data_IF_086637537389
#
_entry.id   IF_086637537389
#
_cell.length_a   1.000
_cell.length_b   1.000
_cell.length_c   1.000
_cell.angle_alpha   90.00
_cell.angle_beta   90.00
_cell.angle_gamma   90.00
#
_symmetry.space_group_name_H-M   'P 1'
#
loop_
_entity.id
_entity.type
_entity.pdbx_description
1 polymer ?
#
# COMPACT_ATOMS: atom_id res chain seq x y z
N UNK A 1 -20.97 12.64 50.80
CA UNK A 1 -22.20 12.15 49.69
C UNK A 1 -20.63 12.10 48.65
N UNK A 2 -20.35 11.58 48.08
CA UNK A 2 -19.65 10.75 47.08
C UNK A 2 -20.44 10.32 45.58
N UNK A 3 -20.69 11.11 44.80
CA UNK A 3 -21.33 10.62 44.09
C UNK A 3 -20.50 10.31 42.67
N UNK A 4 -20.38 8.58 42.24
CA UNK A 4 -19.75 7.87 41.18
C UNK A 4 -20.16 8.56 40.10
N UNK A 5 -19.00 9.02 38.97
CA UNK A 5 -18.89 9.28 37.67
C UNK A 5 -17.58 8.68 37.12
N UNK A 6 -17.59 7.19 37.03
CA UNK A 6 -17.19 6.51 36.28
C UNK A 6 -17.66 5.51 34.90
N UNK A 7 -19.20 5.51 35.27
CA UNK A 7 -19.47 4.56 34.36
C UNK A 7 -19.78 5.01 32.83
N UNK A 8 -19.77 6.25 32.40
CA UNK A 8 -20.72 6.69 31.00
C UNK A 8 -19.82 6.04 29.74
N UNK A 9 -17.77 6.66 30.05
CA UNK A 9 -17.41 6.23 29.26
C UNK A 9 -16.90 4.94 28.14
N UNK A 10 -17.43 3.48 29.22
CA UNK A 10 -16.73 2.03 28.62
C UNK A 10 -18.05 2.40 27.81
N UNK A 11 -19.27 2.20 27.77
CA UNK A 11 -20.35 1.74 27.27
C UNK A 11 -20.36 2.68 25.73
N UNK A 12 -20.22 3.87 25.61
CA UNK A 12 -19.43 4.10 24.48
C UNK A 12 -18.85 3.77 23.24
N UNK A 13 -17.43 3.09 23.64
CA UNK A 13 -16.63 2.46 23.06
C UNK A 13 -17.56 1.05 22.59
N UNK A 14 -18.06 0.22 23.35
CA UNK A 14 -18.62 -1.12 23.22
C UNK A 14 -19.40 -0.77 21.87
N UNK A 15 -20.68 0.02 22.34
CA UNK A 15 -21.51 0.47 21.37
C UNK A 15 -21.06 0.76 20.18
N UNK A 16 -20.11 0.82 20.00
CA UNK A 16 -19.29 1.89 18.86
C UNK A 16 -18.84 0.45 18.04
N UNK A 17 -18.11 0.02 18.74
CA UNK A 17 -17.35 -1.60 18.34
C UNK A 17 -18.35 -2.56 17.80
N UNK A 18 -19.85 -2.41 18.64
CA UNK A 18 -20.73 -3.20 18.67
C UNK A 18 -21.66 -3.00 17.17
N UNK A 19 -21.55 -1.65 17.07
CA UNK A 19 -22.42 -1.40 15.16
C UNK A 19 -21.43 -1.47 14.09
N UNK A 20 -20.02 -1.50 14.67
CA UNK A 20 -18.97 -1.78 13.94
C UNK A 20 -19.46 -3.35 12.96
N UNK A 21 -19.03 -3.68 13.89
CA UNK A 21 -18.99 -5.40 13.96
C UNK A 21 -20.75 -5.82 13.24
N UNK A 22 -21.53 -5.02 13.60
CA UNK A 22 -23.19 -4.91 13.42
C UNK A 22 -23.31 -5.19 11.28
N UNK A 23 -22.23 -4.08 11.49
CA UNK A 23 -22.47 -3.59 9.87
C UNK A 23 -21.57 -4.72 8.83
N UNK A 24 -20.49 -5.24 9.50
CA UNK A 24 -19.51 -6.17 8.50
C UNK A 24 -20.92 -7.23 8.70
N UNK A 25 -21.51 -7.94 9.86
CA UNK A 25 -22.02 -8.60 9.99
C UNK A 25 -23.68 -8.72 8.56
N UNK A 26 -23.76 -7.35 8.71
CA UNK A 26 -25.32 -7.23 7.70
C UNK A 26 -24.90 -7.13 6.62
N UNK A 27 -23.66 -7.32 5.97
CA UNK A 27 -23.11 -7.22 4.62
C UNK A 27 -23.17 -8.74 4.17
N UNK A 28 -22.78 -9.53 5.37
CA UNK A 28 -22.13 -10.82 5.12
C UNK A 28 -23.65 -11.89 5.18
N UNK A 29 -24.60 -11.12 6.04
CA UNK A 29 -25.68 -11.90 6.13
C UNK A 29 -26.93 -11.78 4.96
N UNK A 30 -26.88 -10.30 4.26
CA UNK A 30 -27.45 -9.96 2.90
C UNK A 30 -27.29 -10.65 1.89
N UNK A 31 -26.19 -11.34 1.92
CA UNK A 31 -25.32 -12.03 1.06
C UNK A 31 -25.90 -13.69 0.73
N UNK A 32 -26.60 -14.52 1.75
CA UNK A 32 -26.70 -15.29 2.27
C UNK A 32 -28.55 -15.66 2.09
N UNK A 33 -29.32 -14.66 2.25
CA UNK A 33 -30.58 -14.96 2.34
C UNK A 33 -31.66 -14.21 1.48
N UNK A 34 -31.58 -14.55 0.55
CA UNK A 34 -32.50 -13.40 -0.58
C UNK A 34 -31.91 -14.14 -1.93
N UNK A 35 -33.18 -14.66 -2.56
CA UNK A 35 -33.41 -14.85 -4.01
C UNK A 35 -33.79 -13.58 -4.49
N UNK A 36 -32.80 -12.80 -4.74
CA UNK A 36 -32.86 -11.42 -5.67
C UNK A 36 -32.53 -12.38 -7.19
N UNK A 37 -33.87 -11.82 -7.77
CA UNK A 37 -33.58 -12.00 -9.28
C UNK A 37 -31.93 -11.51 -9.35
N UNK A 38 -31.17 -12.66 -10.40
CA UNK A 38 -30.08 -12.36 -10.90
C UNK A 38 -29.88 -11.07 -11.54
N UNK A 39 -29.85 -9.75 -10.70
CA UNK A 39 -29.37 -8.79 -12.01
C UNK A 39 -28.29 -8.83 -12.80
N UNK A 40 -28.54 -8.62 -14.27
CA UNK A 40 -27.58 -8.87 -14.97
C UNK A 40 -26.15 -8.64 -14.25
N UNK A 41 -25.56 -9.19 -13.74
CA UNK A 41 -23.87 -8.81 -13.60
C UNK A 41 -23.43 -8.60 -15.18
N UNK A 42 -23.31 -7.66 -15.05
CA UNK A 42 -22.54 -7.40 -16.61
C UNK A 42 -20.72 -7.83 -16.46
N UNK A 43 -20.92 -9.32 -16.75
CA UNK A 43 -19.65 -9.79 -16.75
C UNK A 43 -18.93 -9.12 -17.94
N UNK A 44 -17.67 -8.51 -17.06
CA UNK A 44 -16.52 -7.64 -17.31
C UNK A 44 -16.13 -8.00 -18.85
N UNK A 45 -16.65 -7.67 -19.44
CA UNK A 45 -16.19 -8.23 -21.10
C UNK A 45 -14.10 -8.45 -21.26
N UNK A 46 -13.35 -9.01 -21.23
CA UNK A 46 -12.07 -8.51 -21.96
C UNK A 46 -10.99 -9.67 -20.92
N UNK A 47 -10.03 -9.40 -21.66
CA UNK A 47 -8.65 -10.50 -20.98
C UNK A 47 -8.77 -9.50 -19.48
N UNK A 48 -8.37 -10.39 -18.41
CA UNK A 48 -8.39 -10.17 -16.87
C UNK A 48 -7.29 -9.67 -16.92
N UNK A 49 -6.23 -10.02 -17.57
CA UNK A 49 -4.96 -8.94 -17.33
C UNK A 49 -4.50 -8.46 -18.89
N UNK A 50 -5.27 -7.38 -19.03
CA UNK A 50 -5.06 -6.33 -20.48
C UNK A 50 -3.31 -5.71 -20.13
N UNK A 51 -3.09 -5.81 -21.47
CA UNK A 51 -1.50 -5.37 -21.67
C UNK A 51 -0.92 -4.14 -20.84
N UNK A 52 -1.89 -3.13 -20.88
CA UNK A 52 -1.66 -1.86 -19.96
C UNK A 52 -1.26 -2.51 -18.72
N UNK A 53 -1.61 -3.57 -18.19
CA UNK A 53 -1.83 -3.59 -16.60
C UNK A 53 -0.13 -4.85 -16.73
N UNK A 54 0.32 -5.50 -17.43
CA UNK A 54 1.30 -6.63 -17.77
C UNK A 54 2.49 -6.56 -18.53
N UNK A 55 2.57 -5.71 -18.65
CA UNK A 55 2.86 -5.76 -20.03
C UNK A 55 3.89 -3.82 -20.34
N UNK A 56 5.36 -4.32 -19.91
CA UNK A 56 6.44 -2.63 -19.54
C UNK A 56 7.16 -2.68 -20.48
N UNK A 57 7.41 -1.94 -20.60
CA UNK A 57 9.24 -1.40 -21.35
C UNK A 57 9.97 -0.47 -20.60
N UNK A 58 10.84 -0.91 -20.23
CA UNK A 58 11.82 -0.09 -19.77
C UNK A 58 11.92 1.15 -20.55
N UNK A 59 12.39 2.59 -19.76
CA UNK A 59 12.77 3.50 -20.18
C UNK A 59 14.23 3.50 -20.59
N UNK A 60 14.80 3.59 -21.48
CA UNK A 60 16.23 3.61 -21.32
C UNK A 60 17.37 4.10 -21.16
N UNK A 61 17.18 5.46 -20.01
CA UNK A 61 18.26 6.21 -19.12
C UNK A 61 17.80 5.94 -17.70
N UNK A 62 17.28 4.59 -17.34
CA UNK A 62 16.81 4.10 -16.13
C UNK A 62 18.12 3.91 -14.98
N UNK A 63 18.73 4.41 -13.88
CA UNK A 63 17.28 4.83 -12.72
C UNK A 63 17.18 6.67 -13.25
N UNK A 64 15.91 6.72 -12.96
CA UNK A 64 15.37 7.95 -13.25
C UNK A 64 15.32 9.27 -12.07
N UNK A 65 16.00 8.17 -10.61
CA UNK A 65 16.01 9.07 -9.54
C UNK A 65 16.81 7.68 -8.08
N UNK A 66 17.41 8.26 -7.64
CA UNK A 66 18.72 7.55 -6.85
C UNK A 66 19.05 8.47 -5.37
N UNK A 67 19.32 7.58 -4.44
CA UNK A 67 19.87 8.24 -3.41
C UNK A 67 21.11 9.07 -3.21
N UNK A 68 21.65 10.33 -3.25
CA UNK A 68 22.77 11.19 -3.59
C UNK A 68 24.06 10.49 -3.58
N UNK A 69 24.31 9.07 -2.96
CA UNK A 69 25.59 8.54 -2.89
C UNK A 69 26.74 9.35 -1.94
N UNK A 70 25.76 10.66 -1.43
CA UNK A 70 27.21 11.82 -0.39
C UNK A 70 26.27 11.64 0.99
N UNK A 71 27.49 11.87 1.94
CA UNK A 71 26.80 12.25 3.34
C UNK A 71 26.05 12.96 3.39
N UNK A 72 24.80 12.49 3.15
CA UNK A 72 23.07 13.29 3.00
C UNK A 72 22.45 12.78 4.06
N UNK A 73 21.38 12.78 4.39
CA UNK A 73 20.05 11.91 5.03
C UNK A 73 19.60 10.92 3.95
N UNK A 74 19.73 11.06 2.81
CA UNK A 74 19.20 10.73 1.37
C UNK A 74 20.19 10.11 1.09
N UNK A 75 21.55 9.47 1.56
CA UNK A 75 22.48 8.99 0.85
C UNK A 75 22.21 7.43 0.14
N UNK A 76 21.16 7.01 0.84
CA UNK A 76 20.39 5.86 0.42
C UNK A 76 19.10 5.66 -0.14
N UNK A 77 18.53 5.59 -1.11
CA UNK A 77 16.81 5.62 -0.55
C UNK A 77 16.79 4.23 -1.03
N UNK A 78 15.35 3.44 -0.57
CA UNK A 78 15.37 1.92 -0.44
C UNK A 78 13.69 2.15 0.31
N UNK A 79 13.31 1.50 0.05
CA UNK A 79 11.61 0.83 0.27
C UNK A 79 10.67 1.57 -0.69
N UNK A 80 9.25 1.45 -0.76
CA UNK A 80 8.26 1.81 -1.31
C UNK A 80 7.99 3.56 -1.17
N UNK A 81 8.54 4.07 -2.07
CA UNK A 81 7.67 5.94 -2.61
C UNK A 81 6.81 5.68 -2.95
N UNK A 82 6.20 6.66 -3.27
CA UNK A 82 4.89 6.99 -3.73
C UNK A 82 4.74 8.08 -4.76
N UNK A 83 4.36 7.76 -5.82
CA UNK A 83 4.09 9.19 -6.72
C UNK A 83 2.68 9.16 -7.19
N UNK A 84 2.36 10.58 -7.01
CA UNK A 84 0.71 11.30 -7.77
C UNK A 84 1.12 11.71 -8.73
N UNK A 85 0.02 11.87 -9.90
CA UNK A 85 0.41 12.67 -10.58
C UNK A 85 -0.90 14.04 -10.91
N UNK A 86 -0.42 14.88 -10.30
CA UNK A 86 -1.57 16.17 -9.97
C UNK A 86 -1.72 17.24 -11.29
N UNK A 87 -2.40 17.51 -12.34
CA UNK A 87 -2.58 18.64 -13.31
C UNK A 87 -0.69 18.70 -13.89
N UNK A 88 -0.11 17.25 -14.40
CA UNK A 88 1.09 17.18 -15.40
C UNK A 88 2.13 17.20 -14.55
N UNK A 89 2.03 17.92 -12.87
CA UNK A 89 3.05 17.34 -12.04
C UNK A 89 3.10 16.43 -11.19
N UNK A 90 4.38 15.26 -11.64
CA UNK A 90 4.54 14.37 -10.84
C UNK A 90 5.42 14.56 -9.60
N UNK A 91 4.80 14.54 -8.60
CA UNK A 91 4.98 14.44 -7.18
C UNK A 91 5.18 13.26 -6.00
N UNK A 92 6.59 13.00 -6.19
CA UNK A 92 7.21 11.84 -5.25
C UNK A 92 7.62 12.11 -3.87
N UNK A 93 6.82 11.12 -2.93
CA UNK A 93 7.27 11.07 -1.57
C UNK A 93 8.46 9.09 -1.63
N UNK A 94 9.99 9.39 -0.74
CA UNK A 94 10.18 8.80 -0.75
C UNK A 94 10.91 8.55 0.29
N UNK A 95 11.52 7.57 0.77
CA UNK A 95 12.37 7.01 1.54
C UNK A 95 13.77 7.31 1.69
N UNK A 96 14.77 8.03 2.54
CA UNK A 96 15.84 7.82 2.72
C UNK A 96 16.62 8.01 3.80
N UNK A 97 17.91 7.41 4.11
CA UNK A 97 18.25 7.27 4.75
C UNK A 97 20.01 7.26 4.58
N UNK A 98 20.69 7.35 5.92
CA UNK A 98 22.46 7.70 5.75
C UNK A 98 22.85 6.66 6.73
N UNK A 99 23.39 5.60 6.64
CA UNK A 99 24.01 4.27 7.80
C UNK A 99 23.31 2.87 7.24
N UNK A 100 23.75 2.16 8.26
CA UNK A 100 23.41 0.82 7.76
C UNK A 100 21.36 0.69 8.14
N UNK A 101 21.09 -0.52 7.62
CA UNK A 101 19.69 -0.59 7.24
C UNK A 101 18.76 -0.56 8.92
N UNK A 102 19.29 -0.49 10.23
CA UNK A 102 18.74 -0.01 11.41
C UNK A 102 18.62 1.04 11.66
N UNK A 103 19.16 2.10 10.62
CA UNK A 103 18.67 3.83 10.94
C UNK A 103 17.46 4.42 10.38
N UNK A 104 17.26 4.90 11.46
CA UNK A 104 15.63 5.91 11.33
C UNK A 104 15.87 6.38 9.61
N UNK A 105 14.71 5.93 9.14
CA UNK A 105 14.15 5.98 7.63
C UNK A 105 13.56 7.60 8.26
N UNK A 106 13.40 8.33 7.24
CA UNK A 106 13.32 9.80 7.02
C UNK A 106 12.37 10.15 5.80
N UNK A 107 11.50 11.06 5.57
CA UNK A 107 10.69 11.49 4.25
C UNK A 107 10.93 12.37 3.71
N UNK A 108 11.29 12.19 2.39
CA UNK A 108 11.70 12.94 1.13
C UNK A 108 10.80 13.19 0.65
N UNK A 109 10.73 14.60 -0.21
CA UNK A 109 9.65 14.96 -1.39
C UNK A 109 10.73 15.40 -2.35
N UNK A 110 10.23 15.25 -3.53
CA UNK A 110 10.59 15.88 -4.78
C UNK A 110 9.99 15.70 -5.84
N UNK A 111 9.59 16.76 -7.03
CA UNK A 111 8.74 16.84 -8.32
C UNK A 111 9.32 16.64 -9.43
N UNK A 112 8.08 16.48 -10.59
CA UNK A 112 9.29 16.84 -11.60
C UNK A 112 8.17 16.99 -12.69
N UNK A 113 8.61 17.42 -13.75
CA UNK A 113 7.33 17.82 -14.70
C UNK A 113 6.99 16.95 -15.65
N UNK A 114 8.06 15.66 -15.68
CA UNK A 114 7.79 15.13 -16.62
C UNK A 114 7.58 13.65 -16.38
N UNK A 115 7.75 13.46 -14.93
CA UNK A 115 8.14 11.93 -14.51
C UNK A 115 9.66 10.82 -14.82
N UNK A 116 10.40 11.87 -15.19
CA UNK A 116 12.01 11.10 -15.48
C UNK A 116 12.88 12.33 -14.73
N UNK A 117 12.66 13.64 -14.78
CA UNK A 117 13.67 14.80 -14.24
C UNK A 117 13.21 15.14 -12.88
N UNK A 118 13.80 14.70 -11.96
CA UNK A 118 13.76 15.21 -10.83
C UNK A 118 13.84 16.30 -9.93
N UNK A 119 13.48 16.92 -9.01
CA UNK A 119 13.87 18.05 -8.35
C UNK A 119 13.48 17.56 -7.11
N UNK A 120 14.75 17.33 -6.03
CA UNK A 120 14.52 17.42 -4.60
C UNK A 120 14.36 18.58 -4.11
N UNK A 121 13.16 18.59 -3.28
CA UNK A 121 12.71 19.88 -2.34
C UNK A 121 14.12 20.41 -0.95
N UNK A 122 14.01 21.39 -1.99
CA UNK A 122 15.22 22.01 -0.92
C UNK A 122 15.31 21.50 0.33
N UNK A 123 13.92 21.86 1.06
CA UNK A 123 13.78 21.49 2.92
C UNK A 123 13.63 19.83 3.31
N UNK A 124 13.76 19.54 2.15
CA UNK A 124 14.23 18.07 2.57
C UNK A 124 14.89 17.71 3.73
N UNK A 125 14.63 16.48 4.78
CA UNK A 125 13.88 15.48 4.57
C UNK A 125 12.39 16.18 5.44
N UNK A 126 11.24 16.12 4.33
CA UNK A 126 9.96 16.89 5.24
C UNK A 126 8.93 15.99 6.33
N UNK A 127 9.66 14.96 6.65
CA UNK A 127 9.27 14.37 7.35
C UNK A 127 10.26 13.53 8.43
N UNK A 128 10.46 13.71 9.67
CA UNK A 128 11.94 13.19 9.84
C UNK A 128 11.71 13.09 12.50
N UNK A 129 10.07 12.59 12.15
CA UNK A 129 10.26 12.88 13.63
C UNK A 129 10.06 11.15 14.36
N UNK A 130 9.67 10.69 13.16
CA UNK A 130 9.97 8.93 13.25
C UNK A 130 9.95 8.46 11.84
N UNK A 131 10.33 7.04 12.47
CA UNK A 131 10.94 6.38 11.25
C UNK A 131 9.32 5.91 10.06
N UNK A 132 9.85 6.15 8.95
CA UNK A 132 8.32 6.25 8.00
C UNK A 132 9.34 5.62 6.40
N UNK A 133 8.63 4.45 6.06
CA UNK A 133 8.58 3.83 4.96
C UNK A 133 7.61 3.03 4.03
N UNK A 134 7.68 2.67 3.16
CA UNK A 134 6.51 1.59 2.39
C UNK A 134 5.18 2.36 2.48
N UNK A 135 5.24 3.76 2.09
CA UNK A 135 3.98 4.54 2.19
C UNK A 135 3.28 4.62 1.01
N UNK A 136 2.31 4.50 0.88
CA UNK A 136 0.72 4.75 0.16
C UNK A 136 0.13 6.33 0.18
N UNK A 137 0.37 7.52 -0.48
CA UNK A 137 -0.27 8.47 -0.34
C UNK A 137 -1.56 8.75 -1.60
N UNK A 138 -2.74 9.75 -0.91
CA UNK A 138 -3.88 9.81 -1.54
C UNK A 138 -3.94 10.72 -1.32
N UNK A 139 -5.24 11.65 -2.15
CA UNK A 139 -5.97 13.46 -1.99
C UNK A 139 -7.26 12.10 -1.15
N UNK A 140 -7.27 13.08 -0.22
CA UNK A 140 -9.24 13.24 0.52
C UNK A 140 -8.86 14.69 0.48
N UNK A 141 -10.41 15.03 0.32
CA UNK A 141 -10.90 16.16 0.39
C UNK A 141 -9.53 17.25 -0.08
N UNK A 142 -9.12 18.11 1.27
CA UNK A 142 -7.98 19.75 0.34
C UNK A 142 -6.75 18.42 1.08
N UNK A 143 -6.70 17.24 1.53
CA UNK A 143 -5.61 16.74 1.92
C UNK A 143 -4.82 15.94 1.21
N UNK A 144 -3.75 15.54 1.73
CA UNK A 144 -2.66 13.89 1.38
C UNK A 144 -2.62 13.57 2.64
N UNK A 145 -3.66 12.61 2.27
CA UNK A 145 -3.48 11.22 3.67
C UNK A 145 -2.48 10.56 3.44
N UNK A 146 -1.13 10.07 4.01
CA UNK A 146 -0.05 8.97 4.11
C UNK A 146 -0.38 8.13 5.07
N UNK A 147 -0.56 6.50 4.74
CA UNK A 147 -0.39 5.40 5.53
C UNK A 147 1.07 5.17 5.39
N UNK A 148 2.15 5.15 5.97
CA UNK A 148 3.48 4.80 5.95
C UNK A 148 3.50 3.41 7.15
N UNK A 149 4.42 2.94 6.49
CA UNK A 149 5.33 1.78 7.69
C UNK A 149 6.18 2.64 9.07
N UNK A 150 6.36 2.02 9.99
CA UNK A 150 7.00 2.65 10.63
C UNK A 150 7.75 1.34 11.19
N UNK A 151 8.41 1.29 12.36
CA UNK A 151 9.58 1.07 12.95
C UNK A 151 8.57 -0.57 13.51
N UNK A 152 9.25 -1.31 13.27
CA UNK A 152 8.59 -3.25 13.32
C UNK A 152 7.43 -3.11 13.29
N UNK A 153 7.12 -2.90 11.55
CA UNK A 153 6.41 -2.85 10.59
C UNK A 153 4.99 -2.30 11.23
N UNK A 154 4.83 -1.34 12.11
CA UNK A 154 3.67 -1.06 12.58
C UNK A 154 3.18 0.43 11.90
N UNK A 155 1.90 0.35 10.74
CA UNK A 155 1.60 1.56 9.79
C UNK A 155 1.32 2.57 10.81
N UNK A 156 1.22 3.60 10.70
CA UNK A 156 0.90 4.71 11.15
C UNK A 156 0.38 5.49 10.02
N UNK A 157 -0.20 6.83 10.14
CA UNK A 157 -1.25 7.87 9.40
C UNK A 157 -0.22 9.30 9.42
N UNK A 158 -0.33 9.86 8.76
CA UNK A 158 0.32 11.39 8.21
C UNK A 158 -0.89 11.99 7.41
N UNK A 159 -1.02 13.47 7.73
CA UNK A 159 -1.79 13.80 7.02
C UNK A 159 -1.53 15.56 6.72
N UNK A 160 -1.61 16.06 5.39
CA UNK A 160 -0.96 17.39 4.66
C UNK A 160 -1.89 18.15 4.00
N UNK A 161 -1.80 19.29 4.57
CA UNK A 161 -2.69 20.19 3.12
C UNK A 161 -2.00 19.97 2.09
N UNK A 162 -0.71 20.35 2.18
CA UNK A 162 0.73 20.90 0.85
C UNK A 162 1.30 19.44 0.35
N UNK A 163 1.84 18.59 1.19
CA UNK A 163 2.23 17.27 0.72
C UNK A 163 3.80 17.44 1.45
N UNK A 164 4.07 18.25 2.12
CA UNK A 164 5.14 18.70 2.60
C UNK A 164 5.05 18.60 4.17
N UNK A 165 4.26 19.48 4.73
CA UNK A 165 3.69 19.70 5.91
C UNK A 165 3.21 18.64 6.69
N UNK A 166 3.75 17.47 7.20
CA UNK A 166 3.12 16.72 7.43
C UNK A 166 2.93 16.72 9.17
N UNK A 167 1.65 15.91 9.46
CA UNK A 167 1.00 16.22 10.59
C UNK A 167 0.76 14.39 11.10
N UNK A 168 1.50 13.81 12.40
CA UNK A 168 1.43 12.47 12.47
C UNK A 168 0.03 12.65 13.43
N UNK A 169 -0.94 11.60 13.09
CA UNK A 169 -2.22 11.05 13.64
C UNK A 169 -2.27 9.46 14.53
N UNK A 170 -0.70 9.26 14.50
CA UNK A 170 -0.86 8.20 15.71
C UNK A 170 -0.85 6.55 14.71
N UNK A 171 -0.33 5.61 15.22
CA UNK A 171 -0.58 4.48 14.83
C UNK A 171 -2.19 3.53 14.53
N UNK A 172 -2.06 3.26 13.61
CA UNK A 172 -3.51 2.47 12.94
C UNK A 172 -3.54 1.12 14.24
N UNK A 173 -5.06 0.87 14.48
CA UNK A 173 -5.94 0.30 14.85
C UNK A 173 -6.12 -1.06 14.12
N UNK A 174 -5.39 -2.21 14.25
CA UNK A 174 -6.50 -3.33 13.31
C UNK A 174 -6.98 -4.60 14.36
N UNK A 175 -7.95 -4.57 14.27
CA UNK A 175 -9.03 -6.04 15.12
C UNK A 175 -9.30 -7.09 14.03
N UNK A 176 -8.93 -8.01 14.94
CA UNK A 176 -9.66 -9.68 14.34
C UNK A 176 -10.98 -9.61 14.27
N UNK A 177 -11.75 -10.68 13.47
CA UNK A 177 -13.33 -10.20 13.14
C UNK A 177 -13.96 -10.67 14.27
N UNK A 178 -13.51 -10.70 15.55
CA UNK A 178 -13.87 -11.28 17.08
C UNK A 178 -13.46 -10.06 17.71
N UNK A 179 -12.90 -8.92 17.60
CA UNK A 179 -12.56 -7.34 17.99
C UNK A 179 -11.43 -7.34 18.68
N UNK A 180 -10.47 -8.56 18.78
CA UNK A 180 -9.08 -8.93 19.43
C UNK A 180 -8.12 -7.88 18.38
N UNK A 181 -7.46 -6.72 19.31
CA UNK A 181 -6.71 -6.05 18.83
C UNK A 181 -5.54 -7.00 17.99
N UNK A 182 -5.14 -7.40 16.67
CA UNK A 182 -3.78 -7.37 16.41
C UNK A 182 -2.19 -6.39 16.77
N UNK A 183 -1.43 -6.99 17.57
CA UNK A 183 -0.25 -6.27 17.97
C UNK A 183 0.29 -6.40 16.92
N UNK A 184 0.60 -6.60 15.83
CA UNK A 184 1.75 -5.98 14.95
C UNK A 184 2.14 -7.69 14.66
N UNK A 185 3.41 -7.59 13.94
CA UNK A 185 3.54 -6.31 12.89
C UNK A 185 2.50 -6.55 11.47
N UNK A 186 2.11 -5.35 10.83
CA UNK A 186 1.38 -4.82 9.66
C UNK A 186 2.06 -4.26 9.00
N UNK A 187 2.87 -4.19 8.18
CA UNK A 187 3.56 -3.41 7.39
C UNK A 187 3.04 -3.33 5.75
N UNK A 188 3.83 -2.64 5.06
CA UNK A 188 3.29 -2.11 3.35
C UNK A 188 1.66 -1.46 3.45
N UNK A 189 1.17 -0.65 4.32
CA UNK A 189 -0.14 -0.55 3.91
C UNK A 189 -0.22 -0.08 2.96
N UNK A 190 -1.64 -0.32 2.42
CA UNK A 190 -2.10 0.33 0.98
C UNK A 190 -3.76 0.44 1.06
N UNK A 191 -4.40 1.26 1.08
CA UNK A 191 -5.98 1.69 0.95
C UNK A 191 -6.47 1.96 -0.45
N UNK A 192 -7.64 1.30 -0.43
CA UNK A 192 -8.87 1.70 -1.47
C UNK A 192 -10.32 2.02 -0.50
N UNK A 193 -10.73 3.03 -1.10
CA UNK A 193 -12.13 3.60 -0.49
C UNK A 193 -13.11 3.21 -1.79
N UNK A 194 -14.32 2.59 -1.91
CA UNK A 194 -15.34 2.78 -2.55
C UNK A 194 -16.80 2.34 -1.99
N UNK A 195 -18.01 2.74 -2.09
CA UNK A 195 -19.13 2.89 -1.59
C UNK A 195 -18.91 3.13 -0.08
N UNK A 196 -18.47 4.33 0.51
CA UNK A 196 -18.07 4.86 1.49
C UNK A 196 -17.44 4.03 3.02
N UNK A 197 -16.73 2.40 2.19
CA UNK A 197 -16.48 1.67 3.00
C UNK A 197 -14.59 1.83 2.61
N UNK A 198 -13.76 2.24 3.47
CA UNK A 198 -12.10 1.93 3.53
C UNK A 198 -12.14 0.41 3.53
N UNK A 199 -11.27 0.08 2.57
CA UNK A 199 -10.18 -1.31 2.50
C UNK A 199 -8.67 -1.40 2.79
N UNK A 200 -8.05 -1.26 3.57
CA UNK A 200 -6.80 -1.76 4.12
C UNK A 200 -5.98 -2.93 3.70
N UNK A 201 -5.28 -2.57 2.70
CA UNK A 201 -4.42 -3.90 2.54
C UNK A 201 -2.91 -3.86 3.70
N UNK A 202 -2.64 -5.29 4.27
CA UNK A 202 -1.68 -4.64 4.82
C UNK A 202 -0.61 -6.03 4.67
N UNK A 203 0.19 -6.41 4.69
CA UNK A 203 0.78 -7.53 5.10
C UNK A 203 1.70 -8.07 6.62
N UNK A 204 1.91 -9.15 6.85
CA UNK A 204 2.52 -9.45 8.04
C UNK A 204 3.34 -10.64 8.13
N UNK A 205 4.97 -9.97 8.59
CA UNK A 205 5.72 -10.71 8.08
C UNK A 205 6.39 -11.06 6.78
N UNK A 206 5.97 -10.45 5.68
CA UNK A 206 5.49 -10.66 4.33
C UNK A 206 5.37 -11.96 3.78
N UNK A 207 4.17 -12.92 4.80
CA UNK A 207 4.19 -13.99 4.15
C UNK A 207 3.13 -14.18 3.78
N UNK A 208 1.86 -12.99 3.85
CA UNK A 208 0.79 -12.80 2.80
C UNK A 208 0.52 -11.56 3.10
N UNK A 209 -0.44 -11.17 2.43
CA UNK A 209 -1.70 -10.00 2.43
C UNK A 209 -2.92 -9.96 3.04
N UNK A 210 -3.15 -9.64 3.91
CA UNK A 210 -4.46 -9.04 4.69
C UNK A 210 -5.58 -8.30 4.32
N UNK A 211 -6.48 -8.32 4.20
CA UNK A 211 -7.51 -7.30 3.96
C UNK A 211 -8.44 -6.66 5.15
N UNK A 212 -8.49 -5.47 5.78
CA UNK A 212 -9.54 -5.20 6.57
C UNK A 212 -10.16 -4.09 6.09
N UNK A 213 -11.43 -3.46 6.85
CA UNK A 213 -12.34 -2.37 6.69
C UNK A 213 -12.49 -1.67 7.80
N UNK A 214 -13.08 -0.50 7.09
CA UNK A 214 -12.64 0.52 8.15
C UNK A 214 -14.23 1.96 7.88
N UNK A 215 -14.92 2.32 8.22
CA UNK A 215 -16.06 3.42 8.23
C UNK A 215 -15.12 4.81 8.54
N UNK A 216 -14.20 5.11 9.13
CA UNK A 216 -13.27 6.18 9.72
C UNK A 216 -12.10 5.99 9.77
N UNK A 217 -11.64 5.36 9.10
CA UNK A 217 -10.05 5.20 8.54
C UNK A 217 -8.86 5.32 10.24
N UNK A 218 -9.54 5.10 11.44
CA UNK A 218 -9.03 5.01 12.46
C UNK A 218 -9.04 3.83 13.28
N UNK A 219 -9.62 2.92 13.34
CA UNK A 219 -10.11 1.40 13.59
C UNK A 219 -10.63 0.57 12.49
N UNK A 220 -9.82 -0.19 12.13
CA UNK A 220 -9.90 -1.27 10.94
C UNK A 220 -10.42 -2.94 11.75
N UNK A 221 -11.00 -3.33 10.94
CA UNK A 221 -11.69 -4.38 11.17
C UNK A 221 -10.82 -6.16 10.50
N UNK A 222 -10.91 -7.34 10.49
CA UNK A 222 -10.26 -7.56 9.06
C UNK A 222 -11.59 -7.90 8.94
N UNK A 223 -11.55 -8.10 7.22
CA UNK A 223 -12.41 -8.78 6.61
C UNK A 223 -13.19 -9.96 7.11
N UNK A 224 -11.71 -10.92 6.76
CA UNK A 224 -11.72 -12.38 7.38
C UNK A 224 -10.47 -11.82 7.95
N UNK A 225 -10.45 -13.36 8.83
CA UNK A 225 -8.88 -13.37 9.81
C UNK A 225 -7.69 -14.09 9.31
N UNK A 226 -7.47 -14.84 7.79
CA UNK A 226 -7.10 -15.78 6.48
C UNK A 226 -6.47 -14.27 5.82
N UNK A 227 -5.66 -14.71 5.00
CA UNK A 227 -5.11 -13.46 4.40
C UNK A 227 -6.15 -13.77 3.33
N UNK A 228 -6.03 -12.64 2.14
CA UNK A 228 -6.71 -12.55 1.03
C UNK A 228 -5.38 -12.79 -0.40
N UNK A 229 -4.51 -12.90 -0.03
CA UNK A 229 -3.10 -13.78 -1.12
C UNK A 229 -1.89 -13.78 -0.62
N UNK A 230 -1.69 -15.01 -0.64
CA UNK A 230 -0.64 -16.02 0.31
C UNK A 230 0.81 -15.80 -1.27
N UNK A 231 1.96 -16.00 -0.44
CA UNK A 231 2.78 -16.17 -1.07
C UNK A 231 2.52 -17.75 -1.82
N UNK A 232 3.44 -18.31 -2.52
CA UNK A 232 3.58 -19.32 -3.52
C UNK A 232 1.94 -19.41 -4.13
N UNK A 233 1.59 -20.85 -4.66
CA UNK A 233 2.69 -21.64 -4.87
C UNK A 233 3.98 -21.95 -5.67
N UNK A 234 3.81 -20.39 -6.58
CA UNK A 234 4.92 -20.23 -7.86
C UNK A 234 6.04 -19.69 -7.06
N UNK A 235 7.21 -20.28 -8.20
CA UNK A 235 8.55 -19.99 -7.48
C UNK A 235 8.54 -18.57 -7.33
N UNK A 236 8.15 -17.68 -8.02
CA UNK A 236 8.84 -16.33 -7.77
C UNK A 236 8.31 -15.28 -6.59
N UNK A 237 7.51 -15.99 -6.41
CA UNK A 237 6.67 -15.37 -4.49
C UNK A 237 6.34 -16.55 -3.68
N UNK A 238 7.41 -17.68 -3.48
CA UNK A 238 7.57 -18.28 -2.41
C UNK A 238 7.98 -17.95 -1.08
N UNK A 239 9.03 -17.36 -1.59
CA UNK A 239 9.86 -16.73 0.09
C UNK A 239 8.82 -15.46 0.79
N UNK A 240 8.32 -14.22 -0.20
CA UNK A 240 7.94 -13.53 0.47
C UNK A 240 6.99 -12.67 -0.43
N UNK A 241 5.44 -12.12 -0.15
CA UNK A 241 4.95 -10.65 -0.56
C UNK A 241 4.06 -9.72 0.02
N UNK A 242 4.33 -8.69 -0.50
CA UNK A 242 3.90 -7.57 0.26
C UNK A 242 3.04 -6.26 -0.79
N UNK A 243 2.24 -6.31 -0.69
CA UNK A 243 1.11 -5.26 -1.34
C UNK A 243 1.60 -3.81 -1.50
N UNK A 244 1.82 -3.31 -2.39
CA UNK A 244 2.61 -1.77 -2.54
C UNK A 244 1.01 -0.81 -3.22
N UNK A 245 0.02 -1.53 -4.23
CA UNK A 245 -0.72 -0.38 -4.49
C UNK A 245 -2.16 -0.96 -5.52
N UNK A 246 -3.50 -0.42 -4.55
CA UNK A 246 -4.61 -1.31 -5.44
C UNK A 246 -5.23 -0.08 -6.24
N UNK A 247 -5.53 -0.47 -7.45
CA UNK A 247 -6.15 0.59 -8.85
C UNK A 247 -7.56 -0.19 -9.15
N UNK A 248 -8.75 0.66 -9.54
CA UNK A 248 -9.16 -0.28 -10.72
C UNK A 248 -9.07 0.27 -12.04
N UNK A 249 -9.46 -0.71 -12.76
CA UNK A 249 -9.26 -0.57 -14.28
C UNK A 249 -10.17 -1.18 -14.85
N UNK A 250 -11.13 -1.02 -16.29
CA UNK A 250 -12.29 -1.49 -16.60
C UNK A 250 -12.58 -2.16 -15.77
N UNK A 251 -13.01 -2.02 -14.33
CA UNK A 251 -14.28 -2.36 -13.79
C UNK A 251 -13.70 -3.45 -12.43
N UNK A 252 -12.87 -4.24 -13.06
CA UNK A 252 -11.50 -4.67 -12.55
C UNK A 252 -10.45 -3.96 -11.22
N UNK A 253 -9.77 -4.70 -9.74
CA UNK A 253 -9.44 -4.38 -9.21
C UNK A 253 -8.02 -5.12 -9.63
N UNK A 254 -6.88 -4.11 -9.47
CA UNK A 254 -5.71 -4.76 -9.82
C UNK A 254 -4.72 -4.33 -8.24
N UNK A 255 -4.02 -5.34 -7.83
CA UNK A 255 -3.20 -5.49 -7.05
C UNK A 255 -1.90 -5.64 -7.17
N UNK A 256 -1.10 -4.28 -7.46
CA UNK A 256 0.39 -4.23 -7.75
C UNK A 256 1.44 -4.48 -6.49
N UNK A 257 2.07 -5.72 -6.18
CA UNK A 257 2.93 -6.44 -5.21
C UNK A 257 4.32 -6.91 -5.39
N UNK A 258 5.27 -6.99 -4.41
CA UNK A 258 6.38 -7.06 -4.47
C UNK A 258 6.54 -8.37 -4.01
N UNK A 259 7.45 -9.61 -4.08
CA UNK A 259 7.72 -10.82 -4.46
C UNK A 259 9.22 -11.04 -4.23
N UNK A 260 9.67 -11.98 -3.32
CA UNK A 260 11.00 -12.74 -3.59
C UNK A 260 10.92 -14.43 -3.57
N UNK A 261 11.42 -15.42 -4.07
CA UNK A 261 11.54 -16.61 -4.28
C UNK A 261 12.50 -16.95 -3.12
N UNK A 262 13.19 -15.91 -2.09
CA UNK A 262 14.28 -16.39 -1.07
C UNK A 262 13.70 -16.49 0.30
N UNK A 263 13.40 -18.01 0.66
CA UNK A 263 13.12 -18.31 2.32
C UNK A 263 14.00 -17.73 3.23
N UNK A 264 15.05 -17.21 3.01
CA UNK A 264 16.01 -16.53 3.74
C UNK A 264 16.44 -15.15 3.79
N UNK A 265 15.35 -14.07 3.12
CA UNK A 265 15.44 -13.21 2.21
C UNK A 265 15.71 -12.28 3.81
N UNK A 266 15.25 -12.23 5.11
CA UNK A 266 15.10 -11.78 6.50
C UNK A 266 16.80 -12.06 7.13
N UNK A 267 17.19 -13.32 6.62
CA UNK A 267 18.87 -13.56 6.88
C UNK A 267 19.80 -12.53 7.34
N UNK A 268 20.30 -11.93 7.98
CA UNK A 268 21.50 -10.47 7.98
C UNK A 268 22.42 -11.05 6.77
N UNK A 269 22.79 -9.43 5.64
CA UNK A 269 23.71 -9.59 4.88
C UNK A 269 23.10 -10.48 3.71
N UNK A 270 21.52 -11.02 3.62
CA UNK A 270 21.25 -11.63 2.58
C UNK A 270 20.75 -10.87 1.25
N UNK A 271 20.61 -10.99 0.25
CA UNK A 271 20.90 -10.00 -1.11
C UNK A 271 19.63 -10.98 -1.93
N UNK A 272 18.69 -11.00 -1.18
CA UNK A 272 17.17 -11.51 -2.05
C UNK A 272 16.84 -10.37 -3.35
N UNK A 273 16.56 -10.90 -4.62
CA UNK A 273 16.06 -10.59 -5.68
C UNK A 273 14.65 -10.54 -5.20
N UNK A 274 14.22 -9.20 -5.19
CA UNK A 274 12.61 -9.20 -5.17
C UNK A 274 12.14 -8.31 -6.69
N UNK A 275 10.82 -8.90 -7.03
CA UNK A 275 10.28 -8.51 -8.29
C UNK A 275 9.04 -7.58 -8.26
N UNK A 276 8.34 -7.27 -8.94
CA UNK A 276 7.04 -6.68 -9.13
C UNK A 276 5.96 -7.59 -9.94
N UNK A 277 5.29 -7.58 -9.21
CA UNK A 277 4.31 -8.82 -9.70
C UNK A 277 2.70 -8.10 -9.74
N UNK A 278 1.60 -8.87 -10.47
CA UNK A 278 0.24 -7.95 -10.43
C UNK A 278 -0.66 -9.34 -10.44
N UNK A 279 -1.74 -8.93 -9.11
CA UNK A 279 -2.59 -10.01 -9.31
C UNK A 279 -4.36 -9.38 -9.30
N UNK A 280 -5.53 -10.07 -10.06
CA UNK A 280 -6.61 -9.42 -10.14
C UNK A 280 -8.03 -9.64 -9.73
N UNK A 281 -8.45 -8.52 -9.03
CA UNK A 281 -10.14 -8.78 -8.21
C UNK A 281 -11.16 -8.46 -9.03
N UNK A 282 -12.47 -9.08 -8.76
CA UNK A 282 -13.35 -8.26 -9.07
C UNK A 282 -14.55 -7.99 -7.94
N UNK A 283 -13.74 -8.64 -6.81
CA UNK A 283 -14.49 -8.06 -5.18
C UNK A 283 -13.70 -7.66 -4.38
N UNK A 284 -12.57 -7.32 -5.06
CA UNK A 284 -11.54 -6.95 -3.51
C UNK A 284 -10.78 -8.32 -2.60
N UNK A 285 -11.26 -9.16 -2.40
CA UNK A 285 -10.89 -10.11 -1.73
C UNK A 285 -10.80 -11.67 -2.11
N UNK A 286 -10.46 -11.83 -3.20
CA UNK A 286 -10.80 -13.30 -4.36
C UNK A 286 -9.82 -12.43 -5.15
N UNK A 287 -8.39 -13.02 -4.84
CA UNK A 287 -7.51 -12.78 -6.29
C UNK A 287 -6.95 -13.15 -7.05
N UNK A 288 -6.25 -13.51 -8.27
CA UNK A 288 -6.08 -14.06 -8.59
C UNK A 288 -3.97 -13.60 -9.73
N UNK A 289 -3.46 -14.33 -8.92
CA UNK A 289 -1.83 -13.99 -9.71
C UNK A 289 -2.23 -14.16 -11.16
N UNK A 290 -1.26 -13.16 -11.56
CA UNK A 290 -1.13 -13.23 -12.97
C UNK A 290 -0.08 -14.43 -14.01
N UNK A 291 -0.63 -15.07 -14.55
CA UNK A 291 0.12 -16.32 -14.41
C UNK A 291 1.46 -16.01 -15.12
N UNK A 292 1.71 -14.62 -15.95
CA UNK A 292 3.29 -14.29 -16.65
C UNK A 292 3.93 -13.85 -15.52
N UNK A 293 3.46 -13.60 -14.28
CA UNK A 293 4.57 -12.99 -13.26
C UNK A 293 5.67 -13.80 -12.86
N UNK A 294 6.76 -12.65 -12.74
CA UNK A 294 6.68 -11.42 -12.67
C UNK A 294 6.67 -10.38 -13.95
N UNK A 295 6.12 -9.18 -13.60
CA UNK A 295 5.99 -8.13 -14.75
C UNK A 295 7.03 -7.61 -14.46
N UNK A 296 7.63 -7.32 -13.74
CA UNK A 296 9.14 -6.50 -13.95
C UNK A 296 10.50 -7.82 -13.00
N UNK A 297 11.15 -7.75 -13.47
CA UNK A 297 12.34 -8.59 -12.57
C UNK A 297 13.74 -8.16 -12.92
N UNK A 298 14.45 -8.73 -11.98
CA UNK A 298 16.07 -8.16 -11.79
C UNK A 298 16.49 -6.88 -10.24
N UNK A 299 15.97 -7.37 -9.48
CA UNK A 299 15.21 -6.92 -8.16
C UNK A 299 14.98 -5.19 -8.16
N UNK A 300 14.30 -5.20 -9.15
CA UNK A 300 13.19 -3.98 -9.57
C UNK A 300 11.70 -4.61 -8.83
N UNK A 301 11.69 -3.92 -8.03
CA UNK A 301 10.88 -4.37 -6.68
C UNK A 301 9.64 -3.10 -6.23
N UNK A 302 8.76 -3.10 -5.29
CA UNK A 302 7.95 -1.94 -4.95
C UNK A 302 6.91 -1.03 -6.29
N UNK A 303 5.91 -1.76 -7.00
CA UNK A 303 5.71 -1.65 -8.02
C UNK A 303 4.58 -0.04 -7.84
N UNK A 304 4.37 0.70 -8.34
CA UNK A 304 3.43 2.14 -8.57
C UNK A 304 3.08 2.45 -9.89
N UNK A 305 2.21 2.25 -10.02
CA UNK A 305 1.13 2.58 -11.60
C UNK A 305 0.98 3.67 -11.85
N UNK A 306 1.24 4.51 -12.18
CA UNK A 306 0.87 6.17 -12.54
C UNK A 306 -0.08 6.10 -13.75
N UNK A 307 -1.06 6.83 -13.83
CA UNK A 307 -1.67 7.23 -14.93
C UNK A 307 -1.08 7.88 -15.82
N UNK A 308 -0.79 7.68 -17.21
CA UNK A 308 -0.18 8.91 -17.87
C UNK A 308 -1.59 8.99 -19.08
N UNK A 309 -2.04 9.80 -19.53
CA UNK A 309 -3.22 9.66 -20.40
C UNK A 309 -3.63 8.82 -20.94
N UNK A 310 -4.01 8.22 -21.71
CA UNK A 310 -4.47 6.66 -22.02
C UNK A 310 -3.65 5.28 -21.37
N UNK A 311 -2.57 5.69 -21.23
CA UNK A 311 -1.20 4.94 -20.66
C UNK A 311 -1.30 5.16 -19.16
N UNK A 312 -0.19 3.98 -18.89
CA UNK A 312 0.22 3.93 -17.30
C UNK A 312 1.80 3.76 -17.47
N UNK A 313 2.62 4.53 -16.48
CA UNK A 313 4.11 4.69 -16.05
C UNK A 313 4.31 3.15 -14.88
N UNK A 314 4.86 2.55 -14.69
CA UNK A 314 4.85 2.02 -13.84
C UNK A 314 6.57 2.22 -13.51
N UNK A 315 6.61 2.85 -12.24
CA UNK A 315 7.54 2.89 -11.31
C UNK A 315 8.50 1.73 -10.13
N UNK A 316 9.63 1.57 -10.62
CA UNK A 316 9.87 0.32 -9.37
C UNK A 316 10.02 1.47 -8.61
N UNK A 317 10.75 1.21 -7.03
CA UNK A 317 11.38 2.01 -5.79
C UNK A 317 12.40 1.18 -5.21
N UNK A 318 12.90 0.35 -5.54
CA UNK A 318 13.80 -0.80 -4.81
C UNK A 318 15.00 -0.91 -6.14
N UNK A 319 16.26 -1.30 -5.95
CA UNK A 319 16.69 0.29 -4.68
C UNK A 319 17.25 1.78 -5.47
N UNK A 320 16.41 1.85 -6.87
CA UNK A 320 16.22 3.42 -6.99
C UNK A 320 15.38 3.00 -7.42
N UNK A 321 14.56 4.24 -8.25
CA UNK A 321 13.59 4.45 -9.04
C UNK A 321 13.86 4.10 -10.52
N UNK A 322 13.20 3.05 -10.93
CA UNK A 322 13.43 2.89 -12.71
C UNK A 322 11.74 2.98 -13.14
N UNK A 323 11.88 3.49 -14.49
CA UNK A 323 10.45 3.98 -15.11
C UNK A 323 10.49 2.99 -15.99
N UNK A 324 9.34 2.66 -16.35
CA UNK A 324 8.74 1.78 -17.35
C UNK A 324 7.42 2.37 -17.97
N UNK A 325 6.94 1.84 -19.35
CA UNK A 325 5.94 2.57 -20.04
C UNK A 325 5.03 1.36 -20.23
N UNK A 326 3.83 1.12 -19.72
CA UNK A 326 2.83 0.43 -20.46
C UNK A 326 2.84 0.24 -22.01
N UNK A 327 2.73 -1.05 -22.56
CA UNK A 327 2.15 -1.48 -23.88
C UNK A 327 0.85 -1.05 -24.74
#
# INVERSE_FOLDING_TARGET
MKINIFAASNNHVEMKTRLILAAVLIILISSSCGQRKRGDKTAVKGDPFPKEMVEFVPYENNPVFTGTGQDTWDRTIRERGFILNENGTYKLWYTGYNGPDTVTKYLGYATSPDGINWTRYEGNPVYNKRWTEDMFVFREDNNYVMYAEGRNDVAHILISEDGINWQDQGDIKILTTKGDTIPGPYGTPTVWHENNLWYLFYERNDDAIWLAVSNNQKTWVNFQDEPVLERGPENYDSGAVAVNQILKFRGRYYMFYHATSDPSWIEPGNSAVWTSNVAMSEDLYHWTKYPGNPIVEGDHSSPVLVPDGDKFRLYTMHPGIWLYFSK
#
